data_IF_335704828313
#
_entry.id   IF_335704828313
#
_cell.length_a   1.000
_cell.length_b   1.000
_cell.length_c   1.000
_cell.angle_alpha   90.00
_cell.angle_beta   90.00
_cell.angle_gamma   90.00
#
_symmetry.space_group_name_H-M   'P 1'
#
loop_
_entity.id
_entity.type
_entity.pdbx_description
1 polymer ?
#
# COMPACT_ATOMS: atom_id res chain seq x y z
N UNK A 1 -4.20 -14.76 -0.82
CA UNK A 1 -4.84 -12.63 -1.17
C UNK A 1 -3.71 -11.95 -2.04
N UNK A 2 -4.15 -11.42 -2.71
CA UNK A 2 -3.09 -10.69 -3.67
C UNK A 2 -3.41 -9.42 -3.98
N UNK A 3 -2.19 -8.98 -4.59
CA UNK A 3 -2.15 -7.26 -4.75
C UNK A 3 -2.18 -6.69 -5.43
N UNK A 4 -2.25 -5.49 -6.40
CA UNK A 4 -1.96 -5.03 -7.36
C UNK A 4 -1.38 -3.49 -7.41
N UNK A 5 -0.19 -2.66 -7.61
CA UNK A 5 -0.28 -1.59 -7.18
C UNK A 5 -0.37 -0.83 -9.21
N UNK A 6 -1.88 -0.10 -8.52
CA UNK A 6 -2.02 0.88 -10.07
C UNK A 6 -1.09 1.52 -10.58
N UNK A 7 -0.54 1.99 -11.80
CA UNK A 7 0.39 2.91 -12.14
C UNK A 7 0.00 4.08 -11.66
N UNK A 8 -1.17 4.59 -12.26
CA UNK A 8 -1.79 5.98 -11.99
C UNK A 8 -2.25 6.24 -10.93
N UNK A 9 -2.31 5.85 -9.61
CA UNK A 9 -2.85 6.43 -8.41
C UNK A 9 -2.51 6.30 -7.58
N UNK A 10 -0.92 5.02 -7.81
CA UNK A 10 0.21 4.65 -6.52
C UNK A 10 -0.65 3.51 -5.30
N UNK A 11 -1.71 3.43 -5.87
CA UNK A 11 -2.41 2.94 -4.78
C UNK A 11 -2.55 1.33 -4.78
N UNK A 12 -2.27 0.31 -3.35
CA UNK A 12 -2.61 -0.73 -3.67
C UNK A 12 -4.07 -1.06 -3.73
N UNK A 13 -4.38 -2.18 -4.44
CA UNK A 13 -5.98 -2.82 -5.01
C UNK A 13 -5.83 -3.67 -4.57
N UNK A 14 -6.66 -4.71 -3.76
CA UNK A 14 -6.41 -6.45 -3.32
C UNK A 14 -7.54 -7.11 -4.08
N UNK A 15 -7.17 -8.12 -4.00
CA UNK A 15 -8.35 -9.56 -4.84
C UNK A 15 -7.74 -10.66 -4.32
N UNK A 16 -8.93 -11.56 -4.56
CA UNK A 16 -8.76 -12.80 -4.05
C UNK A 16 -8.47 -13.64 -5.01
N UNK A 17 -8.50 -13.32 -6.45
CA UNK A 17 -7.84 -14.23 -7.52
C UNK A 17 -6.56 -13.34 -8.22
N UNK A 18 -5.60 -14.13 -8.64
CA UNK A 18 -4.80 -13.97 -9.77
C UNK A 18 -5.17 -13.75 -10.83
N UNK A 19 -5.73 -13.92 -11.38
CA UNK A 19 -6.04 -14.15 -12.85
C UNK A 19 -7.80 -13.44 -12.88
N UNK A 20 -7.87 -13.17 -14.04
CA UNK A 20 -9.02 -12.01 -14.77
C UNK A 20 -8.83 -10.90 -14.80
N UNK A 21 -10.53 -9.83 -15.19
CA UNK A 21 -10.16 -8.44 -15.42
C UNK A 21 -9.82 -7.90 -13.60
N UNK A 22 -8.84 -6.92 -13.86
CA UNK A 22 -8.92 -6.40 -12.58
C UNK A 22 -8.55 -4.29 -12.71
N UNK A 23 -9.74 -4.24 -12.06
CA UNK A 23 -9.75 -2.32 -12.63
C UNK A 23 -9.19 -1.88 -10.57
N UNK A 24 -8.76 -0.53 -11.33
CA UNK A 24 -8.55 -0.25 -9.86
C UNK A 24 -9.69 0.60 -9.35
N UNK A 25 -9.93 0.12 -7.65
CA UNK A 25 -11.12 0.60 -7.54
C UNK A 25 -11.23 2.00 -6.64
N UNK A 26 -10.27 3.34 -7.49
CA UNK A 26 -9.79 4.64 -7.22
C UNK A 26 -9.91 4.84 -8.37
N UNK A 27 -9.47 4.77 -9.48
CA UNK A 27 -9.11 5.04 -10.76
C UNK A 27 -10.32 4.64 -11.90
N UNK A 28 -10.79 3.25 -11.93
CA UNK A 28 -11.35 2.66 -12.60
C UNK A 28 -10.11 2.18 -13.94
N UNK A 29 -8.68 2.30 -13.51
CA UNK A 29 -7.74 2.04 -14.33
C UNK A 29 -7.42 0.03 -14.55
N UNK A 30 -7.35 -0.12 -15.84
CA UNK A 30 -6.98 -1.82 -16.12
C UNK A 30 -5.75 -1.68 -15.33
N UNK A 31 -5.65 -3.19 -14.23
CA UNK A 31 -4.36 -3.65 -13.52
C UNK A 31 -4.26 -5.20 -14.22
N UNK A 32 -4.61 -5.39 -15.27
CA UNK A 32 -4.75 -7.03 -15.55
C UNK A 32 -3.75 -7.47 -15.76
N UNK A 33 -3.24 -6.30 -16.61
CA UNK A 33 -1.45 -6.49 -17.38
C UNK A 33 -0.64 -6.09 -15.98
N UNK A 34 -1.15 -5.42 -14.91
CA UNK A 34 -0.15 -5.37 -14.09
C UNK A 34 0.97 -6.00 -12.99
N UNK A 35 1.43 -5.98 -12.25
CA UNK A 35 2.02 -6.78 -11.80
C UNK A 35 1.49 -7.28 -10.01
N UNK A 36 1.24 -8.69 -10.25
CA UNK A 36 1.01 -9.49 -9.14
C UNK A 36 1.92 -9.59 -8.13
N UNK A 37 1.32 -9.45 -6.66
CA UNK A 37 2.23 -9.72 -5.54
C UNK A 37 1.04 -10.00 -4.23
N UNK A 38 1.84 -10.93 -3.79
CA UNK A 38 1.04 -11.71 -2.68
C UNK A 38 1.10 -10.78 -1.37
N UNK A 39 -0.31 -10.79 -1.11
CA UNK A 39 -0.99 -9.74 -0.16
C UNK A 39 0.30 -9.69 1.09
N UNK A 40 0.62 -10.65 1.70
CA UNK A 40 1.65 -10.71 2.61
C UNK A 40 3.27 -10.79 2.17
N UNK A 41 3.28 -10.00 1.22
CA UNK A 41 4.94 -9.99 0.60
C UNK A 41 5.15 -8.43 1.14
N UNK A 42 6.42 -7.87 1.15
CA UNK A 42 6.75 -6.65 1.34
C UNK A 42 6.98 -5.69 -0.02
N UNK A 43 6.13 -4.54 -0.42
CA UNK A 43 6.84 -4.21 -1.50
C UNK A 43 7.99 -3.47 -1.34
N UNK A 44 9.06 -4.38 -1.92
CA UNK A 44 10.42 -3.74 -2.18
C UNK A 44 10.18 -2.68 -2.89
N UNK A 45 10.18 -1.48 -3.24
CA UNK A 45 10.53 -0.47 -3.80
C UNK A 45 12.12 -0.23 -3.83
N UNK A 46 12.45 -0.09 -5.34
CA UNK A 46 14.18 0.72 -5.46
C UNK A 46 14.40 0.99 -4.50
N UNK A 47 15.84 1.22 -3.34
CA UNK A 47 16.21 2.57 -2.64
C UNK A 47 16.13 3.79 -3.13
N UNK A 48 16.28 3.81 -4.38
CA UNK A 48 16.34 5.49 -5.58
C UNK A 48 14.73 6.22 -4.71
N UNK A 49 13.50 5.53 -4.45
CA UNK A 49 12.88 6.45 -4.06
C UNK A 49 12.20 6.56 -2.66
N UNK A 50 12.98 5.90 -1.85
CA UNK A 50 13.00 5.82 -0.67
C UNK A 50 13.60 7.76 0.09
N UNK A 51 14.16 8.44 -0.86
CA UNK A 51 14.79 9.71 -0.17
C UNK A 51 13.64 10.96 -0.48
N UNK A 52 12.66 10.46 -0.66
CA UNK A 52 11.50 11.19 -1.04
C UNK A 52 10.17 10.78 0.47
N UNK A 53 10.55 10.12 0.88
CA UNK A 53 9.47 9.92 2.33
C UNK A 53 10.10 9.95 3.57
N UNK A 54 11.34 10.25 3.71
CA UNK A 54 12.36 10.60 5.27
C UNK A 54 11.65 11.93 5.74
N UNK A 55 10.63 12.11 5.74
CA UNK A 55 10.08 13.55 6.52
C UNK A 55 8.57 13.09 7.17
N UNK A 56 8.54 12.17 8.12
CA UNK A 56 7.59 12.29 8.90
C UNK A 56 8.00 11.30 10.29
N UNK A 57 8.18 12.05 10.53
CA UNK A 57 8.99 11.59 12.27
C UNK A 57 7.30 11.64 12.49
N UNK A 58 6.85 9.93 13.33
CA UNK A 58 5.85 10.01 14.35
C UNK A 58 6.24 10.28 15.35
N UNK A 59 6.47 11.14 16.12
CA UNK A 59 6.34 12.28 17.59
C UNK A 59 5.20 11.70 17.90
N UNK A 60 5.15 10.02 18.29
CA UNK A 60 4.40 9.57 19.28
C UNK A 60 4.69 9.79 20.63
N UNK A 61 4.15 11.25 21.18
CA UNK A 61 4.05 11.69 22.77
C UNK A 61 2.94 10.34 22.87
N UNK A 62 3.47 9.56 24.00
CA UNK A 62 2.74 8.51 24.70
C UNK A 62 1.77 9.60 25.81
N UNK A 63 1.03 10.36 25.89
CA UNK A 63 -0.12 11.01 27.12
C UNK A 63 -0.35 9.85 27.72
N UNK A 64 0.49 9.70 29.23
CA UNK A 64 0.11 8.36 30.21
C UNK A 64 -1.55 9.09 30.50
N UNK A 65 -2.29 7.93 30.70
CA UNK A 65 -3.41 8.16 30.95
C UNK A 65 -3.00 7.63 32.15
N UNK A 66 -3.38 8.94 33.37
CA UNK A 66 -2.85 8.92 34.85
C UNK A 66 -4.46 8.44 35.16
N UNK A 67 -4.70 7.02 35.69
CA UNK A 67 -6.02 6.49 36.05
C UNK A 67 -6.32 7.01 37.83
N UNK A 68 -6.42 8.17 38.12
CA UNK A 68 -6.52 8.12 39.60
C UNK A 68 -8.15 8.98 40.08
N UNK A 69 -8.97 8.33 40.12
CA UNK A 69 -10.15 8.73 40.71
C UNK A 69 -10.89 7.74 41.50
#
# INVERSE_FOLDING_TARGET
MYKKICNRCNKPSYGSSEIGEWLCPVCNHDLTQSKLFIASEPIIRPLHYLKAFQNKEITGKTSKIDLTV
#
